data_IF_079844684750
#
_entry.id   IF_079844684750
#
_cell.length_a   1.000
_cell.length_b   1.000
_cell.length_c   1.000
_cell.angle_alpha   90.00
_cell.angle_beta   90.00
_cell.angle_gamma   90.00
#
_symmetry.space_group_name_H-M   'P 1'
#
loop_
_entity.id
_entity.type
_entity.pdbx_description
1 polymer ?
#
# COMPACT_ATOMS: atom_id res chain seq x y z
N UNK A 1 7.62 86.10 -14.75
CA UNK A 1 8.38 84.55 -14.16
C UNK A 1 7.58 84.55 -13.05
N UNK A 2 6.90 83.83 -12.20
CA UNK A 2 6.27 83.33 -11.13
C UNK A 2 4.96 82.62 -11.71
N UNK A 3 5.51 81.03 -11.03
CA UNK A 3 4.81 79.45 -11.46
C UNK A 3 3.52 79.86 -10.00
N UNK A 4 2.39 79.23 -10.73
CA UNK A 4 1.07 79.22 -10.22
C UNK A 4 1.36 78.10 -9.17
N UNK A 5 1.28 77.80 -8.36
CA UNK A 5 1.50 76.30 -7.45
C UNK A 5 -0.09 75.70 -7.65
N UNK A 6 -0.36 74.65 -8.16
CA UNK A 6 -1.36 73.69 -7.90
C UNK A 6 -1.93 73.01 -6.79
N UNK A 7 -2.47 73.03 -5.60
CA UNK A 7 -2.85 72.73 -4.34
C UNK A 7 -3.24 71.21 -4.43
N UNK A 8 -2.96 70.08 -4.90
CA UNK A 8 -3.12 69.27 -4.73
C UNK A 8 -4.63 68.60 -3.49
N UNK A 9 -5.70 69.14 -3.78
CA UNK A 9 -6.46 68.83 -2.32
C UNK A 9 -6.56 67.26 -2.17
N UNK A 10 -5.79 66.71 -0.86
CA UNK A 10 -5.56 65.19 -0.29
C UNK A 10 -7.34 65.22 0.21
N UNK A 11 -7.99 64.22 -0.10
CA UNK A 11 -9.34 63.96 0.10
C UNK A 11 -8.67 62.82 1.47
N UNK A 12 -9.23 63.21 2.57
CA UNK A 12 -9.26 62.21 3.84
C UNK A 12 -10.25 61.31 3.86
N UNK A 13 -9.54 60.60 3.80
CA UNK A 13 -10.92 59.17 3.59
C UNK A 13 -11.89 59.34 5.12
N UNK A 14 -13.13 59.16 5.09
CA UNK A 14 -14.02 59.31 6.10
C UNK A 14 -13.57 57.82 7.36
N UNK A 15 -13.87 58.81 8.84
CA UNK A 15 -13.36 57.83 9.61
C UNK A 15 -13.74 56.10 9.55
N UNK A 16 -15.36 56.02 9.28
CA UNK A 16 -16.09 55.13 8.74
C UNK A 16 -15.52 53.97 8.17
N UNK A 17 -14.54 54.25 6.70
CA UNK A 17 -13.42 53.39 6.06
C UNK A 17 -12.93 52.18 6.96
N UNK A 18 -12.19 53.13 7.62
CA UNK A 18 -11.10 52.61 8.39
C UNK A 18 -11.86 51.40 9.22
N UNK A 19 -13.05 51.80 10.38
CA UNK A 19 -14.05 50.67 10.61
C UNK A 19 -14.69 49.66 9.69
N UNK A 20 -15.15 49.65 8.89
CA UNK A 20 -15.33 49.13 7.75
C UNK A 20 -14.14 47.90 7.20
N UNK A 21 -12.85 48.74 7.26
CA UNK A 21 -11.80 47.84 6.54
C UNK A 21 -11.10 46.56 7.80
N UNK A 22 -11.31 47.47 9.09
CA UNK A 22 -10.58 46.50 10.29
C UNK A 22 -12.03 45.58 10.36
N UNK A 23 -13.09 45.56 10.43
CA UNK A 23 -14.18 44.91 10.39
C UNK A 23 -14.40 44.01 9.38
N UNK A 24 -13.91 44.13 8.30
CA UNK A 24 -13.63 42.85 7.40
C UNK A 24 -12.44 42.09 7.61
N UNK A 25 -11.51 42.68 7.84
CA UNK A 25 -10.22 41.79 8.40
C UNK A 25 -10.21 41.16 9.65
N UNK A 26 -11.45 41.36 10.79
CA UNK A 26 -11.78 40.44 11.81
C UNK A 26 -12.54 39.71 11.10
N UNK A 27 -13.33 39.47 10.41
CA UNK A 27 -14.02 38.86 9.26
C UNK A 27 -13.34 37.84 8.85
N UNK A 28 -12.48 38.08 8.28
CA UNK A 28 -11.66 37.45 7.48
C UNK A 28 -10.54 36.49 8.68
N UNK A 29 -10.25 37.11 9.28
CA UNK A 29 -9.23 36.29 10.32
C UNK A 29 -10.02 35.40 11.64
N UNK A 30 -11.92 35.78 11.80
CA UNK A 30 -12.31 34.68 12.32
C UNK A 30 -12.89 33.48 11.11
N UNK A 31 -13.25 33.89 10.39
CA UNK A 31 -13.60 32.60 9.43
C UNK A 31 -12.32 32.11 9.00
N UNK A 32 -10.75 32.42 8.29
CA UNK A 32 -9.94 31.86 8.53
C UNK A 32 -9.27 30.64 10.44
N UNK A 33 -9.80 31.30 11.33
CA UNK A 33 -9.58 30.40 12.67
C UNK A 33 -10.24 29.67 13.14
N UNK A 34 -11.95 29.69 12.46
CA UNK A 34 -12.86 28.61 11.89
C UNK A 34 -12.26 27.04 10.66
N UNK A 35 -11.45 27.40 9.77
CA UNK A 35 -10.84 26.67 9.37
C UNK A 35 -9.31 25.66 9.53
N UNK A 36 -8.35 26.91 10.80
CA UNK A 36 -7.78 25.96 11.50
C UNK A 36 -8.15 25.59 12.65
N UNK A 37 -9.40 25.08 12.81
CA UNK A 37 -10.11 24.25 14.01
C UNK A 37 -9.93 22.91 13.05
N UNK A 38 -10.52 23.20 11.76
CA UNK A 38 -11.01 21.89 11.46
C UNK A 38 -9.25 20.89 11.07
N UNK A 39 -8.12 21.53 11.03
CA UNK A 39 -7.06 20.82 10.82
C UNK A 39 -6.47 19.95 11.94
N UNK A 40 -7.12 20.01 13.25
CA UNK A 40 -6.75 19.10 14.29
C UNK A 40 -8.46 18.49 14.87
N UNK A 41 -8.08 17.46 13.88
CA UNK A 41 -9.35 16.55 14.45
C UNK A 41 -8.75 15.53 15.10
N UNK A 42 -8.96 15.56 16.44
CA UNK A 42 -8.28 15.21 17.92
C UNK A 42 -8.29 13.41 16.88
N UNK A 43 -7.05 12.83 17.84
CA UNK A 43 -7.03 11.88 17.39
C UNK A 43 -7.56 10.64 18.02
N UNK A 44 -8.67 10.34 17.33
CA UNK A 44 -9.39 9.09 17.78
C UNK A 44 -8.38 7.90 18.67
N UNK A 45 -9.38 7.93 19.31
CA UNK A 45 -8.64 6.79 20.62
C UNK A 45 -9.46 5.50 20.09
N UNK A 46 -8.76 4.36 20.49
CA UNK A 46 -8.79 3.05 19.86
C UNK A 46 -8.42 2.46 21.89
N UNK A 47 -9.78 2.08 22.47
CA UNK A 47 -8.87 1.15 23.39
C UNK A 47 -8.68 0.23 22.99
N UNK A 48 -8.00 -0.78 23.55
CA UNK A 48 -7.07 -2.40 22.82
C UNK A 48 -7.33 -3.20 24.31
N UNK A 49 -7.94 -4.04 24.87
CA UNK A 49 -7.79 -5.02 25.97
C UNK A 49 -6.47 -5.23 25.80
N UNK A 50 -5.88 -5.90 27.16
CA UNK A 50 -4.55 -6.62 27.62
C UNK A 50 -4.26 -7.60 26.44
N UNK A 51 -5.03 -8.46 26.23
CA UNK A 51 -4.92 -9.64 25.62
C UNK A 51 -4.32 -9.29 24.01
N UNK A 52 -4.45 -7.94 23.31
CA UNK A 52 -3.82 -7.56 22.14
C UNK A 52 -2.63 -7.45 22.05
N UNK A 53 -1.77 -7.36 23.69
CA UNK A 53 -0.32 -7.01 23.50
C UNK A 53 0.40 -7.93 22.84
N UNK A 54 0.00 -9.17 22.92
CA UNK A 54 0.74 -10.14 22.08
C UNK A 54 -0.37 -11.16 21.13
N UNK A 55 0.62 -11.44 20.13
CA UNK A 55 0.04 -12.57 19.15
C UNK A 55 0.31 -13.36 19.27
N UNK A 56 -0.41 -14.51 18.86
CA UNK A 56 -0.54 -16.11 19.00
C UNK A 56 -0.31 -16.14 17.23
N UNK A 57 1.00 -16.55 16.47
CA UNK A 57 1.89 -16.15 15.25
C UNK A 57 2.02 -17.65 15.10
N UNK A 58 1.16 -18.49 14.04
CA UNK A 58 1.32 -19.61 13.23
C UNK A 58 2.98 -19.34 12.17
N UNK A 59 4.10 -19.80 12.99
CA UNK A 59 4.89 -19.58 11.75
C UNK A 59 5.38 -21.03 11.09
N UNK A 60 4.87 -20.37 9.56
CA UNK A 60 4.99 -21.77 8.24
C UNK A 60 6.44 -22.11 8.16
N UNK A 61 7.31 -21.57 8.14
CA UNK A 61 8.82 -21.71 8.17
C UNK A 61 9.32 -22.68 9.25
N UNK A 62 9.22 -22.54 10.85
CA UNK A 62 9.03 -23.36 11.76
C UNK A 62 8.28 -24.35 12.26
N UNK A 63 6.66 -23.96 11.43
CA UNK A 63 5.73 -24.87 11.76
C UNK A 63 5.61 -24.80 13.38
N UNK A 64 5.78 -23.70 14.04
CA UNK A 64 5.41 -23.56 15.38
C UNK A 64 4.58 -22.69 15.97
N UNK A 65 3.72 -22.45 16.59
CA UNK A 65 2.61 -21.66 17.11
C UNK A 65 3.56 -20.85 17.98
N UNK A 66 3.60 -19.59 17.61
CA UNK A 66 4.61 -18.58 18.86
C UNK A 66 3.96 -17.44 19.40
N UNK A 67 4.13 -17.26 20.54
CA UNK A 67 3.12 -15.90 21.62
C UNK A 67 4.08 -15.02 21.84
N UNK A 68 4.00 -13.96 20.48
CA UNK A 68 5.06 -12.61 20.45
C UNK A 68 4.34 -11.34 20.60
N UNK A 69 4.84 -10.37 21.41
CA UNK A 69 4.48 -9.34 22.02
C UNK A 69 4.44 -8.52 20.47
N UNK A 70 3.10 -7.55 20.18
CA UNK A 70 2.64 -6.94 19.19
C UNK A 70 4.08 -6.17 18.56
N UNK A 71 4.56 -5.60 19.07
CA UNK A 71 5.77 -4.39 18.30
C UNK A 71 6.96 -5.59 17.84
N UNK A 72 7.23 -6.63 18.78
CA UNK A 72 8.23 -7.27 18.33
C UNK A 72 7.54 -8.67 17.22
N UNK A 73 6.17 -8.74 16.95
CA UNK A 73 5.43 -9.26 15.58
C UNK A 73 5.95 -8.14 14.62
N UNK A 74 5.50 -7.29 14.56
CA UNK A 74 5.35 -5.70 13.60
C UNK A 74 6.73 -5.73 12.66
N UNK A 75 7.83 -5.65 14.14
CA UNK A 75 9.21 -5.53 13.31
C UNK A 75 9.76 -6.97 12.51
N UNK A 76 9.28 -7.82 13.09
CA UNK A 76 9.19 -8.93 12.40
C UNK A 76 8.84 -8.87 10.97
N UNK A 77 7.58 -8.29 10.60
CA UNK A 77 6.89 -7.90 9.01
C UNK A 77 7.46 -7.09 8.78
N UNK A 78 8.27 -6.10 9.50
CA UNK A 78 8.82 -4.70 8.48
C UNK A 78 10.12 -5.18 7.90
N UNK A 79 10.90 -6.20 8.62
CA UNK A 79 11.51 -6.45 8.28
C UNK A 79 11.64 -8.27 7.01
N UNK A 80 10.55 -8.46 7.11
CA UNK A 80 10.06 -9.23 6.08
C UNK A 80 9.84 -8.63 5.08
N UNK A 81 8.84 -7.62 5.09
CA UNK A 81 8.09 -7.31 3.89
C UNK A 81 8.77 -6.13 3.21
N UNK A 82 9.58 -5.38 3.73
CA UNK A 82 10.49 -4.10 3.44
C UNK A 82 11.90 -4.06 3.23
N UNK A 83 12.73 -3.81 2.30
CA UNK A 83 14.33 -3.83 2.74
C UNK A 83 14.62 -2.52 2.94
N UNK A 84 15.07 -3.24 4.49
CA UNK A 84 16.11 -2.22 5.52
C UNK A 84 16.46 -1.00 5.00
N UNK A 85 16.82 -0.92 3.97
CA UNK A 85 17.72 -0.18 3.04
C UNK A 85 17.00 1.61 3.15
N UNK A 86 15.95 0.74 2.92
CA UNK A 86 14.61 2.09 2.27
C UNK A 86 14.76 3.30 3.46
N UNK A 87 14.59 4.28 3.07
CA UNK A 87 14.24 5.45 4.40
C UNK A 87 13.55 5.26 5.45
N UNK A 88 13.70 5.33 6.28
CA UNK A 88 13.17 5.59 7.67
C UNK A 88 11.50 5.65 7.80
N UNK A 89 11.19 6.95 7.23
CA UNK A 89 9.87 7.67 7.40
C UNK A 89 8.93 6.34 6.54
N UNK A 90 9.70 5.95 5.34
CA UNK A 90 8.91 4.59 4.43
C UNK A 90 8.27 3.19 5.73
N UNK A 91 9.46 2.76 6.15
CA UNK A 91 9.44 2.18 7.68
C UNK A 91 8.58 2.06 8.23
N UNK A 92 8.40 3.64 8.88
CA UNK A 92 7.41 3.68 9.63
C UNK A 92 6.40 3.36 9.20
N UNK A 93 6.23 3.91 8.23
CA UNK A 93 4.52 4.05 7.01
C UNK A 93 4.19 2.34 7.19
N UNK A 94 5.24 1.46 7.13
CA UNK A 94 4.91 0.29 6.90
C UNK A 94 5.01 -0.24 8.45
N UNK A 95 5.44 -0.02 9.71
CA UNK A 95 4.89 -0.52 10.85
C UNK A 95 3.80 -0.28 11.66
N UNK A 96 3.18 0.84 10.88
CA UNK A 96 1.61 1.18 10.92
C UNK A 96 1.26 0.72 10.31
N UNK A 97 0.79 0.20 9.21
CA UNK A 97 0.23 -0.66 8.13
C UNK A 97 0.31 -1.79 9.16
N UNK A 98 1.39 -2.53 8.99
CA UNK A 98 1.27 -3.95 9.07
C UNK A 98 0.58 -4.28 11.15
N UNK A 99 1.07 -3.04 11.75
CA UNK A 99 0.47 -3.14 13.61
C UNK A 99 -1.34 -2.48 13.34
N UNK A 100 -1.70 -1.90 12.02
CA UNK A 100 -2.93 -1.55 12.08
C UNK A 100 -3.74 -2.84 11.14
N UNK A 101 -3.32 -3.78 10.45
CA UNK A 101 -3.37 -5.12 9.72
C UNK A 101 -3.33 -6.01 11.16
N UNK A 102 -2.79 -6.17 11.96
CA UNK A 102 -2.72 -7.33 12.95
C UNK A 102 -3.85 -7.05 14.03
N UNK A 103 -4.13 -5.78 14.51
CA UNK A 103 -5.15 -5.84 15.32
C UNK A 103 -6.06 -5.46 15.00
N UNK A 104 -6.45 -5.51 13.25
CA UNK A 104 -7.58 -5.65 12.79
C UNK A 104 -8.07 -7.45 12.89
N UNK A 105 -6.48 -7.80 12.62
CA UNK A 105 -7.29 -9.49 12.54
C UNK A 105 -7.31 -10.19 13.66
N UNK A 106 -6.82 -9.24 14.99
CA UNK A 106 -7.29 -10.25 16.13
C UNK A 106 -8.58 -9.79 16.53
N UNK A 107 -9.04 -8.35 16.47
CA UNK A 107 -10.59 -8.00 16.21
C UNK A 107 -11.78 -9.27 15.55
N UNK A 108 -10.98 -9.44 14.35
CA UNK A 108 -11.63 -9.79 12.74
C UNK A 108 -11.14 -11.09 12.57
N UNK A 109 -10.90 -11.98 12.73
CA UNK A 109 -10.01 -13.37 12.63
C UNK A 109 -10.43 -13.64 11.27
N UNK A 110 -9.02 -14.16 10.69
CA UNK A 110 -9.32 -14.43 8.85
C UNK A 110 -9.21 -16.00 9.47
N UNK A 111 -10.55 -16.69 9.22
CA UNK A 111 -10.72 -17.96 9.20
C UNK A 111 -9.43 -19.12 8.94
N UNK A 112 -8.86 -18.47 7.44
CA UNK A 112 -8.36 -19.24 6.67
C UNK A 112 -6.56 -19.42 7.31
N UNK A 113 -6.57 -19.01 8.82
CA UNK A 113 -5.75 -19.59 9.82
C UNK A 113 -5.73 -20.62 10.46
N UNK A 114 -7.05 -20.78 10.73
CA UNK A 114 -7.67 -21.83 11.52
C UNK A 114 -6.84 -23.48 10.76
N UNK A 115 -6.81 -23.20 9.28
CA UNK A 115 -6.35 -24.31 8.43
C UNK A 115 -5.26 -24.98 8.86
N UNK A 116 -4.05 -24.02 9.14
CA UNK A 116 -3.21 -24.16 9.51
C UNK A 116 -2.63 -24.38 11.42
N UNK A 117 -3.80 -24.16 12.09
CA UNK A 117 -3.44 -24.33 13.44
C UNK A 117 -4.55 -23.65 14.46
N UNK A 118 -5.81 -24.21 15.36
CA UNK A 118 -6.80 -23.72 15.95
C UNK A 118 -6.61 -22.74 16.87
N UNK A 119 -5.12 -23.21 17.42
CA UNK A 119 -5.23 -21.57 18.18
C UNK A 119 -4.31 -20.66 17.75
N UNK A 120 -4.51 -20.50 16.32
CA UNK A 120 -3.54 -18.95 15.83
C UNK A 120 -4.13 -18.07 15.67
N UNK A 121 -4.10 -16.69 15.70
CA UNK A 121 -4.59 -15.87 15.30
C UNK A 121 -4.42 -15.34 14.03
N UNK A 122 -2.94 -15.43 14.03
CA UNK A 122 -2.24 -15.16 12.68
C UNK A 122 -1.22 -15.64 11.53
N UNK A 123 -0.98 -16.24 10.43
CA UNK A 123 -0.34 -16.93 10.18
C UNK A 123 1.73 -16.17 9.32
N UNK A 124 2.49 -16.81 9.08
CA UNK A 124 3.51 -15.70 8.66
C UNK A 124 3.16 -16.31 6.82
N UNK A 125 2.27 -16.90 6.48
CA UNK A 125 2.13 -16.89 5.25
C UNK A 125 1.27 -15.96 4.72
N UNK A 126 2.20 -15.08 3.82
CA UNK A 126 1.62 -13.65 3.02
C UNK A 126 0.42 -14.00 2.29
N UNK A 127 0.04 -15.26 1.62
CA UNK A 127 -1.14 -15.92 0.92
C UNK A 127 -2.50 -15.47 1.91
N UNK A 128 -1.94 -15.46 3.39
CA UNK A 128 -2.78 -15.53 4.11
C UNK A 128 -2.75 -14.32 4.86
N UNK A 129 -1.89 -13.46 5.76
CA UNK A 129 -1.50 -12.81 6.56
C UNK A 129 -0.80 -11.75 5.97
N UNK A 130 0.32 -11.52 6.62
CA UNK A 130 1.93 -10.61 6.14
C UNK A 130 2.87 -11.56 6.37
N UNK A 131 3.72 -11.13 5.58
CA UNK A 131 5.14 -11.83 5.70
C UNK A 131 6.06 -11.67 7.26
N UNK A 132 6.48 -12.73 7.59
CA UNK A 132 6.67 -12.12 9.22
C UNK A 132 8.64 -13.30 9.00
N UNK A 133 9.47 -12.48 9.42
CA UNK A 133 10.56 -13.54 9.69
C UNK A 133 11.25 -13.46 11.58
N UNK A 134 11.78 -14.43 11.64
CA UNK A 134 12.59 -14.34 13.32
C UNK A 134 13.61 -13.70 13.08
N UNK A 135 14.07 -13.62 14.53
CA UNK A 135 15.48 -12.66 14.55
C UNK A 135 16.32 -13.75 14.22
N UNK A 136 16.38 -15.15 14.27
CA UNK A 136 17.81 -16.19 13.57
C UNK A 136 17.26 -16.26 12.33
N UNK A 137 16.05 -15.99 11.61
CA UNK A 137 16.16 -15.49 9.78
C UNK A 137 16.32 -14.17 9.70
N UNK A 138 16.59 -13.23 9.98
CA UNK A 138 17.32 -11.81 9.65
C UNK A 138 18.58 -12.06 10.16
N UNK A 139 19.27 -12.66 11.10
CA UNK A 139 20.67 -12.93 10.59
C UNK A 139 20.95 -13.71 9.81
N UNK A 140 20.75 -14.52 9.29
CA UNK A 140 20.82 -15.29 8.03
C UNK A 140 20.85 -14.59 6.63
N UNK A 141 19.53 -13.68 6.41
CA UNK A 141 19.28 -12.53 5.86
C UNK A 141 20.80 -11.38 5.25
N UNK A 142 20.82 -11.02 6.39
CA UNK A 142 21.42 -10.18 6.44
C UNK A 142 23.16 -10.34 6.59
N UNK A 143 23.75 -11.51 7.08
CA UNK A 143 24.67 -11.98 7.99
C UNK A 143 25.10 -10.97 8.93
N UNK A 144 25.86 -11.50 10.09
CA UNK A 144 26.41 -10.81 11.12
C UNK A 144 26.58 -9.44 11.05
N UNK A 145 27.51 -8.62 9.71
CA UNK A 145 27.77 -7.46 9.74
C UNK A 145 26.38 -6.61 9.36
N UNK A 146 25.73 -6.77 8.65
CA UNK A 146 24.69 -5.94 8.18
C UNK A 146 23.47 -6.34 8.92
N UNK A 147 23.41 -7.39 10.53
CA UNK A 147 22.08 -7.48 11.04
C UNK A 147 22.05 -6.32 11.89
N UNK A 148 23.04 -5.80 12.54
CA UNK A 148 22.96 -4.60 13.61
C UNK A 148 22.38 -3.49 12.89
N UNK A 149 22.88 -3.32 11.83
CA UNK A 149 22.47 -2.16 11.52
C UNK A 149 21.10 -1.99 10.67
N UNK A 150 20.65 -2.82 10.34
CA UNK A 150 19.25 -3.17 9.26
C UNK A 150 18.48 -3.13 10.83
N UNK A 151 18.79 -4.26 11.81
CA UNK A 151 17.35 -4.49 12.89
C UNK A 151 17.63 -3.17 13.91
N UNK A 152 18.54 -2.41 13.90
CA UNK A 152 18.41 -1.24 14.37
C UNK A 152 17.59 0.00 13.95
N UNK A 153 17.86 0.08 12.97
CA UNK A 153 16.42 1.01 11.93
C UNK A 153 15.53 1.05 11.39
N UNK A 154 15.05 -0.54 11.87
CA UNK A 154 13.54 -1.52 11.63
C UNK A 154 13.14 -1.27 12.96
N UNK A 155 13.94 -1.26 14.19
CA UNK A 155 13.63 -1.12 15.27
C UNK A 155 13.21 0.04 15.58
N UNK A 156 14.24 1.15 15.37
CA UNK A 156 14.12 2.85 15.48
C UNK A 156 12.34 2.82 14.77
N UNK A 157 12.31 2.55 13.54
CA UNK A 157 10.90 2.73 13.06
C UNK A 157 9.42 2.60 13.41
N UNK A 158 10.00 1.13 14.26
CA UNK A 158 8.68 0.52 14.90
C UNK A 158 8.75 1.17 16.48
N UNK A 159 9.12 1.39 16.92
CA UNK A 159 9.79 2.48 18.50
C UNK A 159 8.84 3.81 18.60
N UNK A 160 9.22 4.42 17.31
CA UNK A 160 9.05 5.28 16.65
C UNK A 160 7.29 5.84 16.47
N UNK A 161 7.01 4.83 16.09
CA UNK A 161 5.77 4.59 15.60
C UNK A 161 4.92 3.56 16.59
N UNK A 162 5.20 3.38 17.99
CA UNK A 162 4.61 2.65 18.45
C UNK A 162 3.23 2.85 18.89
N UNK A 163 2.27 1.97 18.97
CA UNK A 163 1.03 2.07 19.24
C UNK A 163 0.20 2.67 18.40
N UNK A 164 0.73 3.28 17.25
CA UNK A 164 -0.26 4.01 15.93
C UNK A 164 -0.50 2.80 15.16
N UNK A 165 -1.53 3.23 14.83
CA UNK A 165 -3.01 2.75 13.50
C UNK A 165 -3.68 3.88 12.95
N UNK A 166 -3.88 2.94 12.21
CA UNK A 166 -5.04 3.84 10.92
C UNK A 166 -6.47 3.62 10.92
N UNK A 167 -7.03 4.66 11.10
CA UNK A 167 -8.69 4.57 10.95
C UNK A 167 -9.23 5.70 9.86
N UNK A 168 -10.30 4.76 9.31
CA UNK A 168 -11.43 5.40 8.54
C UNK A 168 -13.13 5.57 9.35
N UNK A 169 -13.38 7.00 9.63
CA UNK A 169 -14.48 6.46 10.73
C UNK A 169 -14.39 6.09 12.15
N UNK A 170 -13.17 6.06 12.55
CA UNK A 170 -13.30 5.42 13.83
C UNK A 170 -13.20 4.33 14.15
N UNK A 171 -12.68 3.33 12.57
CA UNK A 171 -12.25 2.03 12.84
C UNK A 171 -11.61 1.55 11.59
N UNK A 172 -10.77 0.70 12.75
CA UNK A 172 -9.49 0.09 12.00
C UNK A 172 -9.39 -0.41 10.03
N UNK A 173 -9.00 0.48 9.51
CA UNK A 173 -8.97 -0.39 8.09
C UNK A 173 -8.39 -1.51 8.01
N UNK A 174 -8.44 -1.85 6.58
CA UNK A 174 -7.61 -2.80 6.02
C UNK A 174 -6.42 -2.52 5.41
N UNK A 175 -5.50 -1.98 6.07
CA UNK A 175 -4.09 -1.46 5.53
C UNK A 175 -3.18 -2.01 4.45
N UNK A 176 -3.82 -2.27 3.44
CA UNK A 176 -3.36 -3.13 2.37
C UNK A 176 -1.91 -2.78 1.44
N UNK A 177 -0.94 -3.71 1.53
CA UNK A 177 0.32 -2.91 0.81
C UNK A 177 0.87 -3.79 -0.27
N UNK A 178 1.67 -3.27 -1.49
CA UNK A 178 2.25 -4.35 -2.46
C UNK A 178 3.87 -3.50 -2.85
N UNK A 179 4.80 -4.09 -2.82
CA UNK A 179 5.77 -4.36 -3.30
C UNK A 179 5.82 -2.88 -4.43
N UNK A 180 5.52 -3.11 -5.24
CA UNK A 180 5.19 -2.24 -6.44
C UNK A 180 4.20 -1.88 -7.11
N UNK A 181 3.68 -0.72 -7.69
CA UNK A 181 2.56 -0.01 -8.39
C UNK A 181 2.74 -0.19 -10.01
N UNK A 182 3.99 -0.52 -10.37
CA UNK A 182 4.92 -0.24 -11.56
C UNK A 182 5.19 1.13 -11.84
N UNK A 183 5.04 1.83 -11.34
CA UNK A 183 5.34 3.42 -11.50
C UNK A 183 4.49 4.28 -12.31
N UNK A 184 2.98 4.36 -11.81
CA UNK A 184 2.22 5.48 -12.53
C UNK A 184 1.19 5.67 -11.10
N UNK A 185 0.45 4.32 -10.68
CA UNK A 185 -0.33 5.07 -10.18
C UNK A 185 -1.05 3.68 -9.17
N UNK A 186 -1.52 3.40 -7.97
CA UNK A 186 -2.71 2.46 -7.55
C UNK A 186 -3.87 1.96 -7.74
N UNK A 187 -4.21 1.07 -7.66
CA UNK A 187 -5.66 0.37 -7.84
C UNK A 187 -6.93 1.08 -6.70
N UNK A 188 -8.16 1.19 -7.60
CA UNK A 188 -9.38 1.25 -6.54
C UNK A 188 -9.51 -0.35 -5.88
N UNK A 189 -9.54 -0.89 -4.70
CA UNK A 189 -9.84 -2.11 -4.41
C UNK A 189 -11.14 -2.78 -5.07
N UNK A 190 -12.46 -2.28 -5.47
CA UNK A 190 -13.13 -2.54 -6.35
C UNK A 190 -12.41 -3.18 -7.73
N UNK A 191 -11.60 -2.88 -8.04
CA UNK A 191 -10.80 -3.47 -9.57
C UNK A 191 -10.70 -4.55 -9.57
N UNK A 192 -10.02 -5.06 -7.82
CA UNK A 192 -8.94 -6.16 -8.00
C UNK A 192 -9.77 -7.11 -6.36
N UNK A 193 -10.82 -6.48 -6.30
CA UNK A 193 -11.87 -7.58 -5.04
C UNK A 193 -13.52 -7.03 -5.49
N UNK A 194 -14.17 -7.84 -4.80
CA UNK A 194 -15.51 -7.34 -4.66
C UNK A 194 -16.12 -6.16 -4.07
N UNK A 195 -15.21 -5.41 -3.01
CA UNK A 195 -15.54 -4.94 -2.27
C UNK A 195 -14.92 -3.52 -2.70
N UNK A 196 -15.50 -1.90 -3.02
CA UNK A 196 -15.12 -1.04 -2.67
C UNK A 196 -15.08 -0.32 -1.36
N UNK A 197 -14.11 -0.25 -1.32
CA UNK A 197 -13.36 0.56 0.61
C UNK A 197 -12.86 1.67 0.03
N UNK A 198 -13.45 2.45 1.05
CA UNK A 198 -13.60 4.19 0.69
C UNK A 198 -12.44 4.54 0.54
N UNK A 199 -11.25 4.17 1.93
CA UNK A 199 -9.86 4.54 2.37
C UNK A 199 -9.05 3.68 1.12
N UNK A 200 -9.74 3.11 -0.04
CA UNK A 200 -8.85 2.15 -0.85
C UNK A 200 -8.84 2.73 -2.14
N UNK A 201 -8.65 3.69 -2.82
CA UNK A 201 -9.18 4.60 -3.85
C UNK A 201 -7.66 4.38 -4.90
N UNK A 202 -7.59 4.76 -6.02
CA UNK A 202 -5.89 4.78 -6.73
C UNK A 202 -5.17 6.11 -6.90
N UNK A 203 -4.66 6.21 -6.29
CA UNK A 203 -3.94 7.58 -6.12
C UNK A 203 -2.35 7.24 -6.98
N UNK A 204 -2.30 8.72 -7.27
CA UNK A 204 -0.95 8.87 -8.23
C UNK A 204 0.49 8.53 -7.66
N UNK A 205 0.97 7.75 -8.00
CA UNK A 205 2.31 6.81 -7.83
C UNK A 205 3.51 6.98 -8.72
N UNK A 206 3.54 8.17 -9.26
CA UNK A 206 4.94 8.51 -10.23
C UNK A 206 5.79 8.76 -9.63
N UNK A 207 7.54 8.13 -10.63
CA UNK A 207 8.72 8.71 -10.58
C UNK A 207 9.50 7.97 -9.47
N UNK A 208 8.75 7.04 -8.80
CA UNK A 208 10.17 5.91 -8.02
C UNK A 208 10.39 5.15 -8.98
N UNK A 209 11.55 4.84 -8.73
CA UNK A 209 12.27 3.45 -9.72
C UNK A 209 12.47 2.41 -9.01
N UNK A 210 12.06 1.40 -9.90
CA UNK A 210 11.99 -0.19 -8.75
C UNK A 210 12.71 -1.38 -9.81
N UNK A 211 12.94 -2.26 -9.39
CA UNK A 211 13.21 -3.24 -10.09
C UNK A 211 12.35 -4.05 -10.87
N UNK A 212 11.00 -3.80 -10.48
CA UNK A 212 9.73 -4.69 -10.66
C UNK A 212 8.85 -3.76 -12.28
N UNK A 213 9.90 -3.10 -13.01
CA UNK A 213 9.79 -2.63 -14.22
C UNK A 213 9.90 -3.52 -15.13
N UNK A 214 8.80 -3.95 -16.59
CA UNK A 214 9.62 -4.64 -17.37
C UNK A 214 9.58 -5.82 -17.41
N UNK A 215 9.58 -6.96 -16.42
CA UNK A 215 9.87 -8.31 -15.95
C UNK A 215 9.39 -8.83 -17.31
N UNK A 216 10.37 -9.62 -17.95
CA UNK A 216 10.18 -10.43 -19.27
C UNK A 216 9.84 -12.04 -18.32
N UNK A 217 9.08 -12.70 -18.99
CA UNK A 217 8.57 -14.32 -18.75
C UNK A 217 8.08 -14.56 -20.08
N UNK A 218 8.38 -16.14 -20.19
CA UNK A 218 8.23 -16.82 -21.23
C UNK A 218 7.15 -18.20 -21.36
N UNK A 219 6.34 -18.73 -21.24
CA UNK A 219 5.47 -19.49 -21.31
C UNK A 219 5.77 -19.76 -22.56
N UNK A 220 5.98 -21.22 -22.65
CA UNK A 220 6.34 -22.05 -24.19
C UNK A 220 4.47 -22.60 -24.04
N UNK A 221 4.21 -22.90 -25.82
CA UNK A 221 2.94 -23.77 -25.61
C UNK A 221 2.30 -24.75 -24.80
N UNK A 222 2.92 -25.20 -24.88
CA UNK A 222 3.34 -27.17 -23.77
C UNK A 222 3.04 -26.22 -22.51
N UNK A 223 3.94 -25.69 -21.81
CA UNK A 223 3.67 -24.70 -20.70
C UNK A 223 2.43 -23.94 -20.37
N UNK A 224 2.04 -23.61 -21.52
CA UNK A 224 0.27 -23.08 -21.76
C UNK A 224 -0.62 -24.15 -21.34
N UNK A 225 -0.21 -24.90 -21.81
CA UNK A 225 -1.29 -26.45 -21.97
C UNK A 225 -1.75 -26.92 -20.40
N UNK A 226 -0.42 -27.03 -20.06
CA UNK A 226 -0.02 -27.72 -18.97
C UNK A 226 -0.66 -26.79 -17.85
N UNK A 227 -0.39 -25.41 -17.73
CA UNK A 227 -0.57 -24.40 -16.49
C UNK A 227 -2.06 -23.70 -16.89
N UNK A 228 -1.86 -23.63 -17.58
CA UNK A 228 -3.55 -22.97 -18.09
C UNK A 228 -5.05 -24.53 -18.65
N UNK A 229 -4.24 -25.58 -18.86
CA UNK A 229 -5.21 -26.59 -19.91
C UNK A 229 -5.54 -25.70 -21.50
N UNK A 230 -5.14 -25.08 -21.12
CA UNK A 230 -4.99 -24.87 -22.96
C UNK A 230 -4.66 -26.13 -23.85
N UNK A 231 -5.18 -25.71 -25.38
CA UNK A 231 -4.53 -26.98 -26.65
C UNK A 231 -3.80 -25.86 -27.63
N UNK A 232 -3.00 -25.54 -27.06
CA UNK A 232 -2.01 -24.16 -28.27
C UNK A 232 -1.16 -25.04 -29.03
N UNK A 233 -0.62 -25.99 -28.21
CA UNK A 233 0.62 -26.49 -28.85
C UNK A 233 0.12 -27.73 -30.22
N UNK A 234 -0.99 -27.96 -29.95
CA UNK A 234 -2.04 -28.60 -31.04
C UNK A 234 -2.23 -27.69 -31.95
N UNK A 235 -2.78 -26.06 -31.84
CA UNK A 235 -2.68 -25.78 -32.91
C UNK A 235 -1.72 -25.18 -34.56
N UNK A 236 -2.26 -25.28 -35.31
CA UNK A 236 -1.16 -25.07 -36.73
C UNK A 236 -0.55 -23.67 -35.83
N UNK A 237 0.64 -23.28 -36.87
CA UNK A 237 1.29 -22.37 -36.91
C UNK A 237 0.76 -20.71 -37.40
N UNK A 238 -0.11 -21.45 -38.26
CA UNK A 238 -1.06 -19.96 -38.68
C UNK A 238 -2.34 -19.78 -37.83
N UNK A 239 -2.64 -20.46 -36.80
CA UNK A 239 -3.65 -19.83 -36.24
C UNK A 239 -2.93 -19.26 -34.63
N UNK A 240 -1.24 -19.79 -34.50
CA UNK A 240 -0.61 -19.04 -33.50
C UNK A 240 -0.21 -17.99 -33.41
N UNK A 241 -0.21 -17.68 -34.72
CA UNK A 241 0.59 -16.21 -34.92
C UNK A 241 -1.26 -15.11 -34.85
N UNK A 242 -2.36 -15.07 -34.45
CA UNK A 242 -3.88 -14.77 -34.16
C UNK A 242 -3.73 -14.09 -32.96
N UNK A 243 -3.37 -12.96 -32.47
CA UNK A 243 -3.76 -12.98 -31.27
C UNK A 243 -5.21 -13.27 -30.79
N UNK A 244 -6.02 -12.79 -31.84
CA UNK A 244 -7.81 -13.01 -31.63
C UNK A 244 -8.01 -14.70 -31.44
N UNK A 245 -7.09 -15.24 -31.68
CA UNK A 245 -7.16 -16.92 -31.27
C UNK A 245 -6.58 -17.17 -29.67
N UNK A 246 -4.98 -16.65 -30.14
CA UNK A 246 -4.19 -17.26 -28.46
C UNK A 246 -4.48 -16.60 -27.10
N UNK A 247 -4.49 -14.85 -27.12
CA UNK A 247 -4.41 -14.10 -26.38
C UNK A 247 -5.21 -12.74 -26.24
N UNK A 248 -6.14 -13.06 -26.13
CA UNK A 248 -7.18 -11.50 -25.79
C UNK A 248 -7.56 -10.70 -24.24
N UNK A 249 -6.75 -9.91 -24.15
CA UNK A 249 -7.32 -8.61 -22.83
C UNK A 249 -8.81 -8.61 -23.45
N UNK A 250 -9.81 -9.09 -22.77
CA UNK A 250 -11.32 -8.54 -22.76
C UNK A 250 -11.02 -6.97 -21.80
N UNK A 251 -10.93 -7.21 -20.48
CA UNK A 251 -10.88 -5.61 -19.84
C UNK A 251 -9.90 -5.16 -19.30
N UNK A 252 -9.30 -4.28 -19.05
CA UNK A 252 -7.84 -3.38 -18.49
C UNK A 252 -9.45 -2.73 -17.34
N UNK A 253 -8.60 -2.28 -16.08
CA UNK A 253 -9.24 -1.25 -15.06
C UNK A 253 -8.14 -0.11 -15.65
N UNK A 254 -8.57 1.05 -15.02
CA UNK A 254 -8.10 2.45 -15.66
C UNK A 254 -6.73 2.83 -15.14
N UNK A 255 -5.89 1.76 -14.50
CA UNK A 255 -4.65 1.54 -14.01
C UNK A 255 -3.74 0.78 -15.47
N UNK A 256 -4.32 0.00 -15.85
CA UNK A 256 -4.05 -0.59 -17.64
C UNK A 256 -3.80 -2.00 -16.59
N UNK A 257 -4.12 -2.68 -15.38
CA UNK A 257 -3.70 -4.24 -14.78
C UNK A 257 -5.05 -4.61 -15.13
N UNK A 258 -4.74 -5.47 -16.30
CA UNK A 258 -5.69 -6.63 -16.78
C UNK A 258 -6.90 -7.35 -16.17
N UNK A 259 -7.94 -7.30 -16.05
CA UNK A 259 -9.24 -7.60 -15.33
C UNK A 259 -9.33 -8.75 -15.80
N UNK A 260 -9.85 -9.18 -17.43
CA UNK A 260 -10.66 -10.50 -17.90
C UNK A 260 -9.13 -10.31 -18.79
N UNK A 261 -8.86 -12.01 -19.42
CA UNK A 261 -8.37 -12.39 -20.31
C UNK A 261 -8.60 -13.88 -21.06
N UNK A 262 -8.94 -13.82 -22.19
CA UNK A 262 -8.90 -15.17 -23.23
C UNK A 262 -7.23 -15.67 -23.61
N UNK A 263 -7.60 -17.01 -23.09
CA UNK A 263 -6.12 -17.64 -23.87
C UNK A 263 -6.64 -18.91 -24.22
N UNK A 264 -6.30 -19.22 -25.51
CA UNK A 264 -6.38 -20.27 -26.38
C UNK A 264 -8.33 -20.62 -25.98
N UNK A 265 -8.70 -20.17 -26.13
CA UNK A 265 -10.17 -19.92 -26.10
C UNK A 265 -10.77 -20.18 -24.36
N UNK A 266 -10.19 -20.03 -23.82
CA UNK A 266 -10.37 -20.01 -22.09
C UNK A 266 -10.56 -18.78 -21.17
N UNK A 267 -11.80 -18.61 -20.89
CA UNK A 267 -11.61 -17.44 -19.88
C UNK A 267 -11.07 -17.66 -18.55
N UNK A 268 -9.70 -15.92 -18.38
CA UNK A 268 -8.93 -16.09 -17.04
C UNK A 268 -9.34 -14.68 -16.14
N UNK A 269 -9.60 -14.44 -15.37
CA UNK A 269 -9.11 -13.36 -14.41
C UNK A 269 -7.66 -13.13 -14.34
N UNK A 270 -7.35 -11.49 -14.33
CA UNK A 270 -6.21 -11.52 -14.25
C UNK A 270 -5.34 -11.90 -13.09
N UNK A 271 -6.27 -11.92 -12.04
CA UNK A 271 -5.71 -12.60 -10.87
C UNK A 271 -5.48 -14.20 -10.78
N UNK A 272 -6.09 -14.63 -11.41
CA UNK A 272 -6.11 -16.48 -11.81
C UNK A 272 -4.69 -16.66 -12.65
N UNK A 273 -4.79 -15.75 -13.93
CA UNK A 273 -4.07 -16.31 -14.90
C UNK A 273 -2.51 -15.28 -13.68
N UNK A 274 -2.31 -14.24 -13.18
CA UNK A 274 -1.39 -14.45 -12.22
C UNK A 274 -0.75 -15.04 -11.35
N UNK A 275 -1.60 -15.98 -10.69
CA UNK A 275 -1.10 -17.08 -9.58
C UNK A 275 -1.24 -18.41 -10.51
N UNK A 276 -1.76 -18.55 -11.72
CA UNK A 276 -1.28 -19.90 -12.61
C UNK A 276 -0.14 -19.63 -13.29
N UNK A 277 0.38 -18.63 -13.60
CA UNK A 277 2.19 -18.27 -14.46
C UNK A 277 2.77 -17.69 -13.18
N UNK A 278 2.46 -17.59 -11.92
CA UNK A 278 3.22 -17.33 -11.22
C UNK A 278 4.22 -15.50 -11.47
N UNK A 279 2.96 -14.64 -12.26
CA UNK A 279 3.31 -13.03 -13.00
C UNK A 279 3.42 -12.22 -11.41
N UNK A 280 4.42 -11.50 -11.83
CA UNK A 280 4.47 -10.23 -10.88
C UNK A 280 3.41 -9.61 -10.37
N UNK A 281 2.67 -9.33 -11.22
CA UNK A 281 1.36 -8.88 -11.00
C UNK A 281 0.17 -9.01 -12.21
N UNK A 282 -0.80 -8.52 -12.11
CA UNK A 282 -1.91 -7.95 -12.93
C UNK A 282 -1.69 -7.18 -14.26
N UNK A 283 -0.85 -6.18 -14.11
CA UNK A 283 -0.06 -5.23 -15.15
C UNK A 283 0.87 -5.52 -16.41
N UNK A 284 0.09 -6.16 -17.39
CA UNK A 284 0.99 -7.16 -18.12
C UNK A 284 0.68 -6.78 -19.45
N UNK A 285 1.51 -7.04 -20.73
CA UNK A 285 1.48 -6.90 -21.87
C UNK A 285 2.14 -8.33 -22.36
N UNK A 286 1.21 -8.92 -23.31
CA UNK A 286 1.79 -10.29 -24.23
C UNK A 286 2.00 -9.86 -25.35
N UNK A 287 3.01 -10.62 -26.13
CA UNK A 287 3.67 -10.32 -27.11
C UNK A 287 3.30 -12.36 -27.81
N UNK A 288 3.40 -12.36 -29.17
CA UNK A 288 3.15 -14.16 -29.43
C UNK A 288 4.48 -14.16 -30.12
N UNK A 289 5.38 -15.03 -29.71
CA UNK A 289 6.09 -15.61 -30.23
C UNK A 289 6.09 -16.80 -31.12
N UNK A 290 7.13 -17.33 -31.72
CA UNK A 290 6.78 -18.81 -32.51
C UNK A 290 6.44 -19.83 -31.68
N UNK A 291 7.04 -19.78 -30.37
CA UNK A 291 7.05 -21.27 -29.66
C UNK A 291 6.55 -21.02 -28.31
N UNK A 292 6.00 -19.88 -28.01
CA UNK A 292 5.20 -19.53 -26.87
C UNK A 292 4.60 -17.61 -26.62
N UNK A 293 4.29 -17.35 -25.41
CA UNK A 293 3.44 -16.37 -25.04
C UNK A 293 5.14 -15.60 -24.46
N UNK A 294 5.00 -14.44 -24.84
CA UNK A 294 6.27 -13.34 -24.36
C UNK A 294 5.22 -12.83 -23.21
N UNK A 295 5.55 -12.82 -22.06
CA UNK A 295 4.88 -11.82 -21.31
C UNK A 295 6.00 -11.03 -20.50
N UNK A 296 5.44 -9.37 -20.49
CA UNK A 296 5.74 -8.43 -19.88
C UNK A 296 5.14 -7.87 -18.98
N UNK A 297 5.94 -8.10 -17.98
CA UNK A 297 4.81 -7.58 -16.47
C UNK A 297 5.73 -6.21 -15.82
N UNK A 298 4.45 -5.72 -15.19
CA UNK A 298 4.96 -4.18 -14.81
C UNK A 298 4.45 -4.27 -13.61
N UNK A 299 5.28 -4.24 -12.39
CA UNK A 299 4.85 -3.83 -10.88
C UNK A 299 4.95 -5.29 -10.31
N UNK A 300 4.87 -4.61 -8.88
CA UNK A 300 4.78 -6.39 -8.50
C UNK A 300 3.54 -6.14 -7.28
N UNK A 301 2.93 -6.98 -6.68
CA UNK A 301 1.58 -7.48 -6.20
C UNK A 301 0.28 -6.88 -6.37
N UNK A 302 -0.52 -7.19 -5.95
CA UNK A 302 -1.61 -6.42 -5.80
C UNK A 302 -2.11 -5.37 -6.45
N UNK A 303 -1.19 -3.98 -6.15
CA UNK A 303 -1.45 -3.02 -6.56
C UNK A 303 -2.47 -1.98 -5.90
N UNK A 304 -3.09 -2.19 -4.83
CA UNK A 304 -4.23 -1.61 -4.18
C UNK A 304 -3.13 -1.24 -2.69
N UNK A 305 -3.73 0.10 -2.63
CA UNK A 305 -3.06 0.68 -1.06
C UNK A 305 -1.87 0.61 -0.73
N UNK A 306 -0.85 0.50 -0.04
CA UNK A 306 0.09 1.43 0.28
C UNK A 306 1.39 0.83 -0.71
N UNK A 307 1.97 1.51 -2.22
CA UNK A 307 3.17 1.01 -3.01
C UNK A 307 4.51 1.28 -1.99
N UNK A 308 5.08 0.17 -1.52
CA UNK A 308 5.95 0.17 -0.89
C UNK A 308 7.40 1.03 -1.43
N UNK A 309 8.04 0.12 -2.96
CA UNK A 309 8.72 1.86 -3.34
C UNK A 309 8.52 3.09 -3.52
N UNK A 310 6.90 3.15 -3.38
CA UNK A 310 6.71 4.54 -3.85
C UNK A 310 6.68 5.06 -2.05
N UNK A 311 6.14 4.56 -1.24
CA UNK A 311 6.33 5.23 0.14
C UNK A 311 7.99 5.63 -0.19
N UNK A 312 8.99 4.77 -0.25
CA UNK A 312 10.55 5.43 -0.20
C UNK A 312 10.69 6.52 -0.70
N UNK A 313 10.25 6.58 -2.16
CA UNK A 313 10.22 7.52 -2.87
C UNK A 313 9.47 8.83 -2.35
N UNK A 314 8.92 8.91 -1.96
CA UNK A 314 8.11 9.83 -0.84
C UNK A 314 8.80 10.46 -0.22
N UNK A 315 9.33 9.52 0.57
CA UNK A 315 10.15 9.54 1.70
C UNK A 315 11.76 10.19 1.38
N UNK A 316 12.13 9.95 0.37
CA UNK A 316 13.26 10.64 -0.18
C UNK A 316 13.50 11.91 -0.24
N UNK A 317 11.78 11.80 -1.38
CA UNK A 317 11.51 13.56 -1.42
C UNK A 317 11.15 14.21 -0.53
N UNK A 318 11.01 13.89 1.14
CA UNK A 318 11.15 14.86 2.54
C UNK A 318 9.78 14.41 3.10
N UNK A 319 8.94 13.56 2.63
CA UNK A 319 7.64 13.30 3.07
C UNK A 319 7.51 12.54 4.39
N UNK A 320 6.80 13.24 5.40
CA UNK A 320 6.77 11.66 6.66
C UNK A 320 6.14 10.91 6.72
N UNK A 321 6.39 9.69 7.27
CA UNK A 321 5.23 8.43 7.03
C UNK A 321 3.64 9.10 7.33
N UNK A 322 3.15 9.54 8.10
CA UNK A 322 2.10 10.27 8.20
C UNK A 322 1.42 10.77 6.80
N UNK A 323 2.53 11.22 6.00
CA UNK A 323 1.82 12.32 4.93
C UNK A 323 1.71 11.20 3.46
N UNK A 324 2.81 10.43 3.89
CA UNK A 324 2.75 8.89 3.09
C UNK A 324 1.50 7.97 3.43
N UNK A 325 1.30 7.65 4.68
CA UNK A 325 0.05 7.00 4.76
C UNK A 325 -1.35 7.51 4.58
N UNK A 326 -1.63 8.60 4.36
CA UNK A 326 -2.59 9.84 4.34
C UNK A 326 -2.79 9.87 2.58
N UNK A 327 -1.42 9.57 1.99
CA UNK A 327 -1.58 9.86 0.51
C UNK A 327 -2.17 7.94 0.12
N UNK A 328 -1.90 7.19 0.56
CA UNK A 328 -1.73 5.97 0.10
C UNK A 328 -3.54 5.44 0.66
N UNK A 329 -3.98 6.03 1.48
CA UNK A 329 -5.07 5.79 2.44
C UNK A 329 -6.01 7.16 2.16
N UNK A 330 -6.90 6.89 1.56
CA UNK A 330 -8.05 8.23 1.77
C UNK A 330 -8.87 8.44 2.43
N UNK A 331 -9.02 9.45 3.25
CA UNK A 331 -9.75 10.17 4.27
C UNK A 331 -8.91 9.55 5.19
N UNK A 332 -8.19 8.92 5.76
CA UNK A 332 -7.77 7.93 7.02
C UNK A 332 -7.18 8.84 8.31
N UNK A 333 -7.18 8.72 9.25
CA UNK A 333 -6.61 9.38 10.52
C UNK A 333 -5.71 8.75 11.00
N UNK A 334 -4.68 8.90 11.55
CA UNK A 334 -4.10 8.10 12.83
C UNK A 334 -5.05 8.02 14.42
N UNK A 335 -4.53 6.82 14.53
CA UNK A 335 -4.83 6.30 16.01
C UNK A 335 -3.94 5.50 16.62
N UNK A 336 -4.09 5.92 18.29
CA UNK A 336 -3.39 4.98 18.86
C UNK A 336 -3.87 4.18 19.89
N UNK A 337 -3.29 3.08 19.80
CA UNK A 337 -4.08 2.13 20.74
C UNK A 337 -3.24 2.19 22.53
N UNK A 338 -4.30 2.65 23.16
CA UNK A 338 -3.97 2.66 25.02
C UNK A 338 -4.15 1.36 24.97
N UNK A 339 -3.33 0.67 26.50
CA UNK A 339 -3.74 0.02 27.25
C UNK A 339 -5.34 0.09 27.96
N UNK A 340 -5.96 -0.60 28.01
CA UNK A 340 -7.24 -0.41 28.82
C UNK A 340 -6.61 -0.24 30.44
N UNK A 341 -6.34 0.72 31.43
CA UNK A 341 -6.46 0.46 32.80
C UNK A 341 -7.34 -0.06 33.31
N UNK A 342 -7.71 -1.25 34.10
CA UNK A 342 -7.87 -2.34 34.63
C UNK A 342 -8.27 -1.51 36.00
#
# INVERSE_FOLDING_TARGET
>A
MSLRFLKKRQRRQPFWFWVLVLSFVFLVLFLFSGRLRDVFLPEKEIKISEDLVFVKLWDVESTQLLEIGLEAYVLGVVAAEMPASFPLEALKAQAVAARTYAVKRLQVPDPRVKTFHQAAQLSSDPAVNQAWISTSEMKKRWGKWNYATHRKKIKQAVEETQGEVLLYKGQLIDPVYHASCGGKQTENSAEVWKFALPYLKGVSCTGHQDRHHSTPLFFTWENCDDLLGTKLAALPVSKLQKEQVVFQIKEKSFTGRVKAVMIGGKAFSGVELRTQLNLPSTRFACQLGNEGLHIISNGYGHGVGMCQYGAADFAAKGKNYQEILQHYYSGVQMGSLQKEDN
#
